data_IF_430307440088
#
_entry.id   IF_430307440088
#
_cell.length_a   1.000
_cell.length_b   1.000
_cell.length_c   1.000
_cell.angle_alpha   90.00
_cell.angle_beta   90.00
_cell.angle_gamma   90.00
#
_symmetry.space_group_name_H-M   'P 1'
#
loop_
_entity.id
_entity.type
_entity.pdbx_description
1 polymer ?
#
# COMPACT_ATOMS: atom_id res chain seq x y z
N UNK A 1 4.79 0.14 -13.41
CA UNK A 1 4.19 0.42 -12.30
C UNK A 1 4.01 -1.14 -11.88
N UNK A 2 3.49 -1.34 -10.53
CA UNK A 2 3.67 -2.68 -9.52
C UNK A 2 2.15 -2.66 -8.91
N UNK A 3 1.58 -3.99 -8.74
CA UNK A 3 0.97 -3.82 -7.99
C UNK A 3 1.07 -4.38 -6.19
N UNK A 4 0.52 -3.97 -5.62
CA UNK A 4 0.76 -4.60 -3.66
C UNK A 4 1.65 -5.80 -3.86
N UNK A 5 0.62 -7.17 -4.29
CA UNK A 5 0.78 -8.37 -4.42
C UNK A 5 2.04 -8.40 -4.62
N UNK A 6 2.40 -8.06 -6.09
CA UNK A 6 3.73 -8.09 -7.15
C UNK A 6 4.72 -7.62 -5.99
N UNK A 7 4.50 -6.52 -5.40
CA UNK A 7 5.56 -5.75 -3.74
C UNK A 7 5.73 -6.90 -3.30
N UNK A 8 4.39 -7.22 -2.38
CA UNK A 8 4.17 -8.10 -1.60
C UNK A 8 5.09 -9.86 -1.75
N UNK A 9 4.90 -10.92 -2.74
CA UNK A 9 5.59 -11.58 -3.03
C UNK A 9 7.17 -11.43 -3.99
N UNK A 10 7.12 -10.24 -4.53
CA UNK A 10 7.81 -10.08 -5.65
C UNK A 10 7.59 -10.46 -6.59
N UNK A 11 8.38 -10.28 -8.12
CA UNK A 11 7.66 -10.42 -9.42
C UNK A 11 9.20 -10.45 -10.39
N UNK A 12 8.96 -11.02 -11.78
CA UNK A 12 9.69 -10.90 -12.79
C UNK A 12 9.08 -10.13 -13.40
N UNK A 13 9.14 -9.06 -13.82
CA UNK A 13 8.79 -7.78 -15.36
C UNK A 13 10.00 -7.69 -16.07
N UNK A 14 9.43 -8.67 -17.94
CA UNK A 14 10.33 -8.03 -18.77
C UNK A 14 9.76 -6.97 -19.54
N UNK A 15 10.80 -5.81 -19.80
CA UNK A 15 10.43 -4.79 -20.52
C UNK A 15 10.96 -4.43 -21.40
N UNK A 16 10.16 -4.47 -22.98
CA UNK A 16 10.78 -4.76 -23.84
C UNK A 16 11.35 -3.23 -24.39
N UNK A 17 12.41 -3.26 -24.80
CA UNK A 17 12.66 -1.55 -25.25
C UNK A 17 13.36 -1.84 -26.56
N UNK A 18 13.03 -0.39 -27.39
CA UNK A 18 13.20 -0.78 -28.72
C UNK A 18 14.51 0.45 -28.66
N UNK A 19 16.06 -0.10 -28.81
CA UNK A 19 17.33 0.67 -28.94
C UNK A 19 17.74 0.98 -30.33
N UNK A 20 18.48 1.58 -30.84
CA UNK A 20 18.90 2.28 -32.06
C UNK A 20 20.78 1.65 -31.34
N UNK A 21 21.45 0.51 -32.55
CA UNK A 21 22.72 -0.07 -32.16
C UNK A 21 23.38 0.22 -33.24
N UNK A 22 25.06 0.47 -33.32
CA UNK A 22 25.77 0.54 -34.59
C UNK A 22 26.36 -1.04 -34.80
N UNK A 23 26.08 -1.39 -36.42
CA UNK A 23 26.27 -2.54 -36.55
C UNK A 23 27.37 -2.57 -38.19
N UNK A 24 28.53 -2.71 -38.14
CA UNK A 24 29.32 -2.44 -39.60
C UNK A 24 29.09 -1.00 -40.12
N UNK A 25 29.15 -0.28 -39.06
CA UNK A 25 29.41 1.18 -39.90
C UNK A 25 27.80 1.76 -39.89
N UNK A 26 26.57 1.05 -39.51
CA UNK A 26 25.12 1.60 -40.02
C UNK A 26 24.52 1.32 -38.77
N UNK A 27 23.23 2.48 -38.61
CA UNK A 27 22.23 2.28 -37.47
C UNK A 27 21.53 1.50 -37.78
N UNK A 28 21.21 0.20 -37.08
CA UNK A 28 20.22 -0.86 -36.86
C UNK A 28 19.14 -0.46 -35.86
N UNK A 29 18.01 -0.68 -35.90
CA UNK A 29 17.09 -0.69 -34.46
C UNK A 29 16.74 -2.08 -34.19
N UNK A 30 17.28 -2.43 -32.79
CA UNK A 30 16.97 -3.85 -32.27
C UNK A 30 16.04 -3.87 -31.21
N UNK A 31 15.18 -4.65 -31.17
CA UNK A 31 14.51 -4.93 -29.80
C UNK A 31 15.34 -5.40 -28.68
N UNK A 32 15.29 -5.31 -27.18
CA UNK A 32 16.11 -6.20 -26.49
C UNK A 32 15.04 -6.01 -25.40
N UNK A 33 14.98 -7.20 -24.59
CA UNK A 33 14.09 -7.69 -23.15
C UNK A 33 14.96 -7.36 -22.20
N UNK A 34 14.60 -6.14 -21.33
CA UNK A 34 15.31 -6.01 -19.71
C UNK A 34 14.56 -6.69 -18.82
N UNK A 35 15.28 -8.05 -18.18
CA UNK A 35 14.53 -8.54 -16.99
C UNK A 35 15.09 -7.66 -16.12
N UNK A 36 13.45 -7.11 -15.19
CA UNK A 36 13.46 -6.85 -13.88
C UNK A 36 12.81 -7.70 -12.67
N UNK A 37 13.84 -7.97 -11.78
CA UNK A 37 13.97 -8.57 -10.69
C UNK A 37 13.37 -7.77 -9.44
N UNK A 38 12.09 -7.95 -9.19
CA UNK A 38 11.38 -6.82 -8.33
C UNK A 38 11.14 -8.15 -6.78
N UNK A 39 12.30 -7.15 -6.03
CA UNK A 39 11.49 -8.08 -4.58
C UNK A 39 10.94 -7.50 -3.95
N UNK A 40 10.44 -8.25 -2.84
CA UNK A 40 9.74 -8.44 -2.01
C UNK A 40 10.02 -6.66 -1.05
N UNK A 41 9.12 -6.31 -0.55
CA UNK A 41 9.00 -5.13 0.15
C UNK A 41 9.59 -3.95 -0.60
N UNK A 42 9.70 -3.43 -1.91
CA UNK A 42 10.31 -2.38 -2.83
C UNK A 42 9.09 -1.81 -2.36
N UNK A 43 10.54 -0.59 -2.71
CA UNK A 43 9.19 1.07 -2.41
C UNK A 43 8.90 1.85 -3.50
N UNK A 44 8.13 3.02 -3.56
CA UNK A 44 7.99 3.62 -4.75
C UNK A 44 9.19 4.53 -4.93
N UNK A 45 9.87 4.78 -5.95
CA UNK A 45 10.91 5.73 -6.50
C UNK A 45 12.09 4.47 -6.55
N UNK A 46 12.53 3.28 -5.92
CA UNK A 46 13.55 2.29 -6.16
C UNK A 46 13.24 2.54 -7.71
N UNK A 47 15.22 2.70 -7.88
CA UNK A 47 16.08 2.83 -9.45
C UNK A 47 16.56 1.52 -9.63
N UNK A 48 15.88 1.23 -10.67
CA UNK A 48 16.55 -0.16 -11.76
C UNK A 48 17.39 0.37 -12.76
N UNK A 49 18.80 0.78 -12.78
CA UNK A 49 19.92 0.97 -13.89
C UNK A 49 20.03 -0.18 -14.98
N UNK A 50 20.00 0.25 -15.93
CA UNK A 50 20.24 -1.01 -16.97
C UNK A 50 21.33 0.09 -17.87
N UNK A 51 22.82 -0.32 -17.67
CA UNK A 51 24.26 0.48 -18.16
C UNK A 51 24.03 0.27 -19.66
N UNK A 52 24.70 1.54 -20.29
CA UNK A 52 24.58 1.62 -21.87
C UNK A 52 23.41 0.89 -22.82
N UNK A 53 22.18 0.76 -22.00
CA UNK A 53 20.86 0.20 -23.06
C UNK A 53 20.04 1.43 -23.65
N UNK A 54 20.48 1.83 -23.87
CA UNK A 54 19.56 3.64 -24.53
C UNK A 54 20.74 3.41 -25.82
N UNK A 55 20.32 4.54 -27.08
CA UNK A 55 21.09 5.07 -28.04
C UNK A 55 21.94 4.90 -28.63
N UNK A 56 22.76 4.00 -29.02
CA UNK A 56 23.74 3.84 -29.44
C UNK A 56 24.08 5.37 -30.12
N UNK A 57 25.26 5.70 -30.55
CA UNK A 57 25.65 7.03 -31.21
C UNK A 57 27.63 6.66 -32.12
N UNK A 58 27.75 6.74 -32.93
CA UNK A 58 29.05 6.58 -33.25
C UNK A 58 30.01 7.32 -33.01
N UNK A 59 29.96 8.50 -31.88
CA UNK A 59 30.67 9.51 -31.17
C UNK A 59 30.53 9.47 -29.90
N UNK A 60 29.60 8.68 -28.45
CA UNK A 60 29.73 8.50 -27.61
C UNK A 60 29.03 7.36 -27.23
N UNK A 61 29.72 7.02 -25.57
CA UNK A 61 29.06 5.82 -24.96
C UNK A 61 27.51 5.76 -25.07
N UNK A 62 26.57 4.74 -25.28
CA UNK A 62 25.38 4.93 -25.29
C UNK A 62 24.91 5.19 -23.99
N UNK A 63 23.48 5.97 -23.79
CA UNK A 63 23.37 6.44 -22.45
C UNK A 63 22.69 5.41 -21.61
N UNK A 64 22.54 5.15 -19.70
CA UNK A 64 21.75 4.17 -19.07
C UNK A 64 20.04 4.05 -19.47
N UNK A 65 19.90 3.12 -19.09
CA UNK A 65 18.00 3.23 -19.34
C UNK A 65 17.95 2.96 -17.53
N UNK A 66 16.85 4.15 -16.94
CA UNK A 66 16.83 3.78 -15.24
C UNK A 66 15.23 3.46 -15.57
N UNK A 67 14.93 2.45 -15.19
CA UNK A 67 13.81 2.41 -14.76
C UNK A 67 13.18 2.68 -12.69
N UNK A 68 12.10 3.60 -12.81
CA UNK A 68 11.78 3.49 -11.61
C UNK A 68 10.19 2.93 -11.36
N UNK A 69 10.50 2.19 -10.06
CA UNK A 69 9.20 1.51 -9.48
C UNK A 69 8.24 2.44 -9.05
N UNK A 70 6.89 2.59 -9.54
CA UNK A 70 5.86 3.24 -9.32
C UNK A 70 4.65 1.85 -8.69
N UNK A 71 4.12 2.11 -7.33
CA UNK A 71 2.96 1.43 -7.21
C UNK A 71 1.99 1.95 -7.56
N UNK A 72 0.63 0.45 -8.20
CA UNK A 72 -0.46 1.12 -8.20
C UNK A 72 -1.75 1.17 -7.21
N UNK A 73 -2.21 2.22 -7.05
CA UNK A 73 -3.15 2.16 -5.93
C UNK A 73 -4.23 1.01 -5.63
N UNK A 74 -4.44 1.01 -4.58
CA UNK A 74 -5.12 -0.59 -4.07
C UNK A 74 -6.30 -0.30 -3.60
N UNK A 75 -7.57 -0.55 -3.88
CA UNK A 75 -8.83 -0.17 -3.45
C UNK A 75 -9.12 0.03 -1.97
N UNK A 76 -8.09 -1.02 -1.56
CA UNK A 76 -9.04 -1.32 -0.05
C UNK A 76 -7.60 -0.74 1.01
N UNK A 77 -6.41 -0.77 0.55
CA UNK A 77 -4.85 -0.23 1.19
C UNK A 77 -4.58 1.07 0.56
N UNK A 78 -4.14 1.42 2.05
CA UNK A 78 -2.85 2.42 1.68
C UNK A 78 -1.74 1.97 2.18
N UNK A 79 -0.57 2.32 1.36
CA UNK A 79 1.28 2.16 1.75
C UNK A 79 1.54 3.15 2.36
N UNK A 80 1.90 2.91 3.73
CA UNK A 80 3.00 4.16 4.49
C UNK A 80 4.64 3.36 5.44
N UNK A 81 5.01 3.15 4.28
CA UNK A 81 6.57 2.72 4.28
C UNK A 81 6.34 1.12 4.20
N UNK A 82 6.56 0.41 5.33
CA UNK A 82 6.52 -1.15 4.99
C UNK A 82 4.95 -0.87 5.62
N UNK A 83 4.40 -0.07 6.43
CA UNK A 83 2.95 -0.49 6.96
C UNK A 83 1.68 -0.79 5.84
N UNK A 84 0.51 -1.30 6.14
CA UNK A 84 -0.12 -1.39 5.85
C UNK A 84 -1.88 -0.20 6.12
N UNK A 85 -2.40 0.70 5.36
CA UNK A 85 -3.96 1.52 6.22
C UNK A 85 -4.82 0.68 5.71
N UNK A 86 -5.53 0.68 6.60
CA UNK A 86 -7.06 0.37 5.78
C UNK A 86 -8.08 0.90 7.06
N UNK A 87 -8.95 1.52 5.75
CA UNK A 87 -10.13 2.18 6.66
C UNK A 87 -11.22 1.71 6.75
N UNK A 88 -12.27 1.38 7.61
CA UNK A 88 -12.90 0.63 8.40
C UNK A 88 -14.22 1.68 8.70
N UNK A 89 -15.38 1.32 7.90
CA UNK A 89 -16.37 2.61 8.36
C UNK A 89 -16.97 1.75 9.86
N UNK A 90 -17.55 2.69 10.74
CA UNK A 90 -18.11 1.72 11.76
C UNK A 90 -19.24 2.54 12.41
N UNK A 91 -20.56 2.81 12.90
CA UNK A 91 -21.13 3.55 13.38
C UNK A 91 -20.72 4.11 14.71
N UNK A 92 -21.53 5.18 14.86
CA UNK A 92 -21.32 5.82 16.51
C UNK A 92 -21.73 4.75 17.74
N UNK A 93 -22.66 4.08 17.25
CA UNK A 93 -22.91 3.07 18.33
C UNK A 93 -21.66 2.28 18.76
N UNK A 94 -21.38 1.54 17.15
CA UNK A 94 -20.33 0.58 17.60
C UNK A 94 -18.75 0.88 17.94
N UNK A 95 -18.85 2.60 17.85
CA UNK A 95 -17.68 3.60 18.12
C UNK A 95 -17.50 3.79 19.50
N UNK A 96 -18.95 3.53 20.03
CA UNK A 96 -18.61 4.28 21.43
C UNK A 96 -18.98 2.62 22.54
N UNK A 97 -19.29 1.56 21.35
CA UNK A 97 -19.87 0.41 22.72
C UNK A 97 -19.55 -0.70 22.62
N UNK A 98 -17.86 -0.63 21.39
CA UNK A 98 -17.23 -1.73 21.43
C UNK A 98 -17.82 -2.33 19.41
N UNK A 99 -16.82 -2.97 18.88
CA UNK A 99 -17.33 -3.56 17.72
C UNK A 99 -16.39 -4.95 17.28
N UNK A 100 -16.88 -5.83 16.62
CA UNK A 100 -16.43 -6.97 16.11
C UNK A 100 -16.40 -6.92 14.76
N UNK A 101 -15.50 -7.18 13.97
CA UNK A 101 -15.35 -7.09 12.45
C UNK A 101 -14.07 -8.08 11.91
N UNK A 102 -14.26 -8.83 10.62
CA UNK A 102 -13.13 -9.65 9.88
C UNK A 102 -12.78 -8.96 9.27
N UNK A 103 -11.54 -8.75 8.66
CA UNK A 103 -10.73 -8.11 7.62
C UNK A 103 -9.82 -9.00 6.76
N UNK A 104 -9.73 -8.97 5.80
CA UNK A 104 -8.38 -9.80 4.70
C UNK A 104 -7.83 -8.79 4.94
N UNK A 105 -6.68 -9.50 5.33
CA UNK A 105 -4.77 -8.56 4.97
C UNK A 105 -4.85 -9.06 3.80
N UNK A 106 -3.01 -8.61 3.18
CA UNK A 106 -3.11 -8.52 1.55
C UNK A 106 -2.97 -10.14 0.96
N UNK A 107 -2.42 -10.74 2.06
CA UNK A 107 -2.11 -12.06 1.39
C UNK A 107 -3.77 -13.00 1.28
N UNK A 108 -4.51 -12.45 1.60
CA UNK A 108 -6.08 -12.90 1.81
C UNK A 108 -6.67 -14.00 3.20
N UNK A 109 -5.78 -13.95 4.20
CA UNK A 109 -6.23 -13.81 5.24
C UNK A 109 -7.24 -13.34 5.71
N UNK A 110 -8.18 -14.16 6.83
CA UNK A 110 -9.44 -13.41 7.04
C UNK A 110 -8.87 -13.78 8.95
N UNK A 111 -9.37 -12.29 9.45
CA UNK A 111 -8.95 -11.71 10.97
C UNK A 111 -9.79 -11.38 11.31
N UNK A 112 -10.23 -11.89 12.41
CA UNK A 112 -11.58 -11.34 13.57
C UNK A 112 -10.66 -10.53 14.04
N UNK A 113 -11.21 -9.10 14.19
CA UNK A 113 -10.83 -8.14 15.05
C UNK A 113 -11.84 -7.65 15.83
N UNK A 114 -11.45 -7.74 17.23
CA UNK A 114 -12.43 -6.81 18.33
C UNK A 114 -11.73 -5.68 18.64
N UNK A 115 -12.67 -4.64 18.84
CA UNK A 115 -12.79 -3.42 19.46
C UNK A 115 -13.41 -3.45 21.04
N UNK A 116 -12.86 -3.41 22.09
CA UNK A 116 -13.53 -3.19 23.22
C UNK A 116 -13.72 -1.54 23.57
N UNK A 117 -12.60 -1.28 23.20
CA UNK A 117 -12.41 0.34 23.50
C UNK A 117 -13.35 1.49 23.07
N UNK A 118 -13.43 2.64 23.48
CA UNK A 118 -13.82 3.35 22.78
C UNK A 118 -13.34 4.07 21.76
N UNK A 119 -13.61 3.79 20.04
CA UNK A 119 -13.18 4.38 19.04
C UNK A 119 -13.35 5.72 18.90
N UNK A 120 -12.36 6.83 19.03
CA UNK A 120 -12.17 7.85 18.58
C UNK A 120 -11.61 8.27 17.31
N UNK A 121 -11.70 9.46 16.44
CA UNK A 121 -11.12 9.32 15.18
C UNK A 121 -9.90 9.53 14.89
N UNK A 122 -9.04 9.38 15.85
CA UNK A 122 -7.50 9.47 15.60
C UNK A 122 -7.43 7.79 16.24
N UNK A 123 -8.07 7.59 16.71
CA UNK A 123 -7.91 6.09 17.29
C UNK A 123 -7.47 5.20 15.72
N UNK A 124 -6.26 4.21 16.57
CA UNK A 124 -5.71 3.16 15.36
C UNK A 124 -5.89 1.71 16.14
N UNK A 125 -6.37 0.82 15.56
CA UNK A 125 -6.28 -0.73 15.94
C UNK A 125 -5.28 -1.07 14.80
N UNK A 126 -4.09 -1.45 15.88
CA UNK A 126 -2.73 -1.95 14.68
C UNK A 126 -2.89 -3.47 14.95
N UNK A 127 -2.75 -4.54 14.05
CA UNK A 127 -1.92 -5.88 13.78
C UNK A 127 -0.86 -5.84 13.03
N UNK A 128 -0.09 -5.96 14.10
CA UNK A 128 1.29 -6.22 13.75
C UNK A 128 1.39 -7.57 13.33
N UNK A 129 2.64 -7.33 12.42
CA UNK A 129 3.14 -8.37 11.18
C UNK A 129 2.37 -8.53 9.65
N UNK A 130 1.17 -7.63 9.82
CA UNK A 130 0.13 -7.41 8.74
C UNK A 130 0.23 -6.82 7.45
N UNK A 131 1.45 -5.61 8.22
CA UNK A 131 1.93 -4.84 6.34
C UNK A 131 2.79 -5.93 5.49
N UNK A 132 3.30 -4.34 5.13
CA UNK A 132 4.27 -4.75 3.79
C UNK A 132 5.43 -5.77 4.33
N UNK A 133 6.33 -6.69 3.58
CA UNK A 133 7.57 -6.99 3.90
C UNK A 133 8.77 -6.26 3.76
N UNK A 134 9.80 -6.23 4.86
CA UNK A 134 10.97 -5.46 5.02
C UNK A 134 12.06 -6.02 4.05
N UNK A 135 12.28 -4.97 2.85
CA UNK A 135 13.51 -5.46 1.66
C UNK A 135 14.68 -5.81 2.53
N UNK A 136 15.40 -4.71 3.78
CA UNK A 136 16.33 -5.50 4.27
C UNK A 136 16.02 -6.47 5.30
N UNK A 137 15.42 -6.86 5.87
CA UNK A 137 15.05 -7.97 7.14
C UNK A 137 13.77 -9.27 6.22
N UNK A 138 14.56 -9.83 5.85
CA UNK A 138 13.89 -11.04 5.34
C UNK A 138 13.08 -12.22 6.35
N UNK A 139 11.66 -12.26 5.89
CA UNK A 139 11.00 -12.30 7.24
C UNK A 139 9.89 -11.73 7.77
N UNK A 140 10.48 -10.59 7.79
CA UNK A 140 9.84 -9.79 8.75
C UNK A 140 9.17 -8.50 8.25
N UNK A 141 7.82 -8.37 8.52
CA UNK A 141 6.74 -7.56 7.62
C UNK A 141 6.71 -6.24 8.68
N UNK A 142 6.35 -5.40 8.42
CA UNK A 142 5.19 -4.45 8.69
C UNK A 142 4.05 -3.90 9.37
N UNK A 143 3.37 -3.59 9.98
CA UNK A 143 1.80 -3.36 10.50
C UNK A 143 0.58 -2.89 9.57
N UNK A 144 -0.38 -3.74 9.84
CA UNK A 144 -1.60 -3.61 9.13
C UNK A 144 -2.32 -2.39 10.28
N UNK A 145 -2.37 -1.32 9.77
CA UNK A 145 -3.65 0.06 10.66
C UNK A 145 -4.61 0.09 10.43
N UNK A 146 -5.78 -0.28 11.16
CA UNK A 146 -6.97 0.22 10.84
C UNK A 146 -7.23 1.23 11.42
N UNK A 147 -7.96 2.05 10.73
CA UNK A 147 -8.36 3.90 11.07
C UNK A 147 -9.67 3.05 10.82
N UNK A 148 -10.47 4.31 11.98
CA UNK A 148 -12.08 3.92 11.27
C UNK A 148 -12.71 5.52 11.19
N UNK A 149 -13.76 5.51 10.05
CA UNK A 149 -14.17 6.48 9.64
C UNK A 149 -15.73 6.15 10.17
N UNK A 150 -15.98 6.66 11.47
CA UNK A 150 -17.61 6.94 12.32
C UNK A 150 -18.45 7.81 11.69
N UNK A 151 -19.59 7.02 11.34
CA UNK A 151 -20.64 7.61 10.59
C UNK A 151 -21.71 7.64 12.06
N UNK A 152 -21.72 8.84 12.08
CA UNK A 152 -22.74 9.73 12.74
C UNK A 152 -24.31 9.67 12.48
N UNK A 153 -25.24 9.59 13.45
CA UNK A 153 -26.60 9.44 13.16
C UNK A 153 -26.96 10.89 12.37
N UNK A 154 -27.96 11.11 11.07
CA UNK A 154 -27.95 12.15 10.46
C UNK A 154 -28.86 12.99 11.02
N UNK A 155 -30.09 12.11 11.90
CA UNK A 155 -30.61 12.94 12.74
C UNK A 155 -30.90 12.19 14.46
N UNK A 156 -31.58 12.98 15.00
CA UNK A 156 -32.16 12.76 16.40
C UNK A 156 -33.46 12.98 16.88
N UNK A 157 -34.13 12.01 17.05
CA UNK A 157 -35.42 12.75 17.83
C UNK A 157 -35.25 13.02 19.18
N UNK A 158 -35.84 13.74 19.54
CA UNK A 158 -36.06 14.86 20.91
C UNK A 158 -35.90 14.04 22.00
N UNK A 159 -36.96 13.00 21.95
CA UNK A 159 -36.51 11.80 22.84
C UNK A 159 -35.17 11.36 22.94
N UNK A 160 -34.59 11.16 22.15
CA UNK A 160 -32.98 10.55 21.69
C UNK A 160 -31.92 11.08 22.27
N UNK A 161 -32.05 12.73 22.12
CA UNK A 161 -31.44 13.96 22.48
C UNK A 161 -31.54 14.24 23.71
N UNK A 162 -32.53 13.85 24.70
CA UNK A 162 -32.76 14.17 26.30
C UNK A 162 -32.10 12.58 27.01
N UNK A 163 -32.38 11.63 26.39
CA UNK A 163 -31.31 10.58 26.56
C UNK A 163 -30.22 10.44 26.49
N UNK A 164 -29.58 10.86 25.21
CA UNK A 164 -28.30 11.45 25.43
C UNK A 164 -27.38 12.02 26.29
N UNK A 165 -28.03 13.39 26.61
CA UNK A 165 -27.67 14.27 26.89
C UNK A 165 -27.64 13.73 28.57
N UNK A 166 -28.90 12.93 28.70
CA UNK A 166 -28.76 12.73 30.56
C UNK A 166 -27.24 11.58 30.53
N UNK A 167 -27.34 10.81 29.61
CA UNK A 167 -26.24 9.53 29.89
C UNK A 167 -25.30 10.26 29.37
N UNK A 168 -24.84 10.90 29.04
CA UNK A 168 -23.15 11.74 28.48
C UNK A 168 -22.90 13.01 29.93
N UNK A 169 -23.93 13.59 30.36
CA UNK A 169 -23.79 14.14 31.56
C UNK A 169 -22.32 14.02 32.64
N UNK A 170 -22.28 12.53 33.19
CA UNK A 170 -21.51 12.36 34.09
C UNK A 170 -19.90 11.46 33.41
N UNK A 171 -19.79 12.15 32.18
CA UNK A 171 -19.07 11.02 31.34
C UNK A 171 -17.64 12.62 31.66
N UNK A 172 -16.50 12.04 31.91
CA UNK A 172 -15.71 12.38 32.33
C UNK A 172 -14.58 12.37 30.84
N UNK A 173 -14.33 13.37 30.49
CA UNK A 173 -13.22 14.00 29.28
C UNK A 173 -11.82 13.94 29.66
#
# INVERSE_FOLDING_TARGET
KLTFQELYYGTQKNLRVTRKVLRNGRTEQIQETLPIDVKPGWKSGTKIRFTEKGDETPTTIAPDIVFTIEQKPHPQFERDGNDLIKTVDVTLREALLGTSFSVYTLDGKAMDVKVDDIISPDYVKVLPGEGMPLSKSPGSRGDLKIKFNIQFPKALSDAQRESLDALLADVAY
#
